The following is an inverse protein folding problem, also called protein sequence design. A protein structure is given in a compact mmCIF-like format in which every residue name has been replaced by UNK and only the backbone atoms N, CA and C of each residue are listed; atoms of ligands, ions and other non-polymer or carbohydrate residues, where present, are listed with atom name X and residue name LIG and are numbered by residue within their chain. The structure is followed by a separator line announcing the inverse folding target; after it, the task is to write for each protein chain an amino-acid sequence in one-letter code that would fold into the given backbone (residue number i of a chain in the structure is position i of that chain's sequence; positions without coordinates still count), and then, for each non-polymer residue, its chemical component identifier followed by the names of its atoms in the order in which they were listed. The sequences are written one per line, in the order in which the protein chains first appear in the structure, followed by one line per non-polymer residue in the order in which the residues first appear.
data_IF_009907398180
#
_entry.id   IF_009907398180
#
_cell.length_a   1.000
_cell.length_b   1.000
_cell.length_c   1.000
_cell.angle_alpha   90.00
_cell.angle_beta   90.00
_cell.angle_gamma   90.00
#
_symmetry.space_group_name_H-M   'P 1'
#
loop_
_entity.id
_entity.type
_entity.pdbx_description
1 polymer ?
#
# COMPACT_ATOMS: atom_id res chain seq x y z
N UNK A 1 -11.03 12.09 12.48
CA UNK A 1 -12.29 11.88 11.22
C UNK A 1 -11.88 11.14 10.67
N UNK A 2 -13.10 10.12 10.13
CA UNK A 2 -12.46 8.80 9.00
C UNK A 2 -12.71 9.62 7.57
N UNK A 3 -12.01 9.26 7.01
CA UNK A 3 -11.84 9.52 5.19
C UNK A 3 -11.80 8.22 4.61
N UNK A 4 -12.55 8.37 3.43
CA UNK A 4 -12.71 6.78 2.85
C UNK A 4 -11.86 6.98 1.26
N UNK A 5 -10.90 6.65 1.06
CA UNK A 5 -10.33 6.24 -0.41
C UNK A 5 -10.11 5.61 -1.18
N UNK A 6 -9.72 5.46 -2.43
CA UNK A 6 -9.56 4.58 -3.17
C UNK A 6 -8.60 4.12 -4.11
N UNK A 7 -8.02 2.58 -3.66
CA UNK A 7 -6.93 2.13 -4.67
C UNK A 7 -6.59 2.10 -5.82
N UNK A 8 -5.89 2.49 -7.08
CA UNK A 8 -5.80 2.07 -8.45
C UNK A 8 -5.38 0.65 -9.02
N UNK A 9 -5.08 -0.20 -8.17
CA UNK A 9 -4.71 -1.39 -8.61
C UNK A 9 -5.72 -2.56 -9.25
N UNK A 10 -6.70 -1.82 -8.75
CA UNK A 10 -8.10 -2.92 -9.22
C UNK A 10 -7.73 -2.46 -11.16
N UNK A 11 -7.48 -0.98 -11.24
CA UNK A 11 -7.49 -0.98 -12.84
C UNK A 11 -5.84 -1.78 -13.43
N UNK A 12 -4.88 -1.22 -12.21
CA UNK A 12 -3.19 -1.66 -13.04
C UNK A 12 -3.94 -3.38 -13.24
N UNK A 13 -4.49 -4.25 -12.24
CA UNK A 13 -4.68 -5.66 -12.47
C UNK A 13 -4.92 -5.93 -13.81
N UNK A 14 -6.16 -5.18 -14.65
CA UNK A 14 -6.44 -4.90 -15.86
C UNK A 14 -5.48 -5.10 -16.99
N UNK A 15 -4.22 -4.65 -17.08
CA UNK A 15 -2.81 -4.88 -17.25
C UNK A 15 -3.43 -4.02 -18.90
N UNK A 16 -2.87 -4.42 -19.66
CA UNK A 16 -3.53 -4.00 -21.32
C UNK A 16 -5.03 -3.71 -21.75
N UNK A 17 -5.82 -4.77 -20.71
CA UNK A 17 -7.27 -4.34 -21.11
C UNK A 17 -7.41 -2.74 -20.68
N UNK A 18 -7.02 -2.21 -19.76
CA UNK A 18 -7.08 -0.35 -18.86
C UNK A 18 -6.40 0.11 -20.37
N UNK A 19 -7.25 0.98 -20.88
CA UNK A 19 -6.65 2.23 -22.37
C UNK A 19 -6.71 3.57 -21.07
N UNK A 20 -7.41 3.84 -19.46
CA UNK A 20 -7.57 4.87 -19.54
C UNK A 20 -6.19 6.17 -19.39
N UNK A 21 -6.76 6.93 -19.22
CA UNK A 21 -5.17 7.69 -18.08
C UNK A 21 -5.32 8.03 -16.55
N UNK A 22 -4.54 8.66 -15.82
CA UNK A 22 -4.75 8.57 -15.01
C UNK A 22 -6.04 10.15 -14.25
N UNK A 23 -6.20 11.10 -15.00
CA UNK A 23 -7.67 11.36 -15.53
C UNK A 23 -8.62 11.13 -15.30
N UNK A 24 -8.83 9.83 -16.03
CA UNK A 24 -9.92 8.58 -16.24
C UNK A 24 -9.81 8.52 -14.63
N UNK A 25 -8.86 7.83 -13.81
CA UNK A 25 -8.48 7.65 -12.82
C UNK A 25 -9.69 8.12 -11.63
N UNK A 26 -8.89 9.82 -11.74
CA UNK A 26 -8.73 10.50 -11.01
C UNK A 26 -10.75 10.43 -10.74
N UNK A 27 -11.30 10.87 -12.17
CA UNK A 27 -12.99 10.93 -12.35
C UNK A 27 -13.87 9.81 -11.98
N UNK A 28 -13.21 8.89 -12.48
CA UNK A 28 -13.88 7.54 -11.41
C UNK A 28 -14.08 7.14 -9.96
N UNK A 29 -12.91 7.62 -9.36
CA UNK A 29 -13.06 7.64 -8.24
C UNK A 29 -13.57 8.56 -7.30
N UNK A 30 -13.96 10.14 -8.04
CA UNK A 30 -14.32 11.08 -7.54
C UNK A 30 -16.06 10.56 -7.61
N UNK A 31 -16.31 9.77 -8.88
CA UNK A 31 -17.64 10.19 -9.59
C UNK A 31 -18.10 8.64 -8.30
N UNK A 32 -17.45 7.68 -7.55
CA UNK A 32 -17.79 6.96 -6.97
C UNK A 32 -18.02 7.57 -5.23
N UNK A 33 -17.62 8.63 -5.16
CA UNK A 33 -18.11 9.26 -3.49
C UNK A 33 -16.77 9.22 -2.65
N UNK A 34 -15.45 9.03 -3.33
CA UNK A 34 -14.22 9.00 -2.83
C UNK A 34 -13.76 10.13 -2.23
N UNK A 35 -12.86 10.20 -1.07
CA UNK A 35 -12.66 11.70 -0.99
C UNK A 35 -11.05 12.11 -1.06
N UNK A 36 -10.21 10.26 -1.26
CA UNK A 36 -8.87 9.87 -1.88
C UNK A 36 -8.73 9.29 -2.41
N UNK A 37 -7.42 9.38 -3.18
CA UNK A 37 -6.92 8.22 -3.78
C UNK A 37 -5.24 7.64 -3.37
N UNK A 38 -4.99 6.34 -3.76
CA UNK A 38 -3.69 5.88 -3.50
C UNK A 38 -3.37 5.54 -5.39
N UNK A 39 -2.62 6.33 -5.67
CA UNK A 39 -2.22 5.92 -6.70
C UNK A 39 -1.03 5.13 -7.06
N UNK A 40 -0.62 4.02 -8.06
CA UNK A 40 0.65 3.18 -7.79
C UNK A 40 1.66 4.26 -9.11
N UNK A 41 2.82 3.75 -9.13
CA UNK A 41 3.80 4.09 -10.23
C UNK A 41 3.60 4.12 -11.36
N UNK A 42 2.60 2.98 -12.01
CA UNK A 42 2.24 2.36 -13.37
C UNK A 42 1.07 3.04 -13.49
N UNK A 43 0.57 3.44 -12.75
CA UNK A 43 -0.83 4.12 -12.78
C UNK A 43 -0.68 5.80 -13.01
N UNK A 44 -0.18 6.37 -12.30
CA UNK A 44 0.39 7.99 -12.71
C UNK A 44 0.73 8.73 -13.91
N UNK A 45 1.37 7.88 -14.53
CA UNK A 45 1.30 7.95 -16.06
C UNK A 45 2.02 9.54 -16.08
N UNK A 46 1.85 10.18 -16.96
CA UNK A 46 2.67 11.84 -17.45
C UNK A 46 3.07 12.60 -15.70
N UNK A 47 2.14 12.42 -14.80
CA UNK A 47 2.15 13.20 -13.95
C UNK A 47 3.13 12.76 -13.26
N UNK A 48 3.32 11.84 -12.88
CA UNK A 48 5.12 11.09 -12.50
C UNK A 48 5.94 12.36 -12.47
N UNK A 49 6.17 13.32 -13.76
CA UNK A 49 7.04 14.17 -13.55
C UNK A 49 6.30 15.74 -13.75
N UNK A 50 5.02 15.99 -13.63
CA UNK A 50 4.34 17.18 -13.60
C UNK A 50 3.71 17.23 -12.08
N UNK A 51 4.68 17.28 -10.46
CA UNK A 51 3.55 17.05 -9.18
C UNK A 51 2.50 18.00 -9.31
N UNK A 52 2.81 19.22 -9.45
CA UNK A 52 2.09 20.85 -10.05
C UNK A 52 0.63 20.31 -10.62
N UNK A 53 1.08 19.82 -11.66
CA UNK A 53 -0.34 19.55 -12.68
C UNK A 53 -1.21 18.63 -11.91
N UNK A 54 -0.08 16.97 -11.47
CA UNK A 54 -1.21 16.35 -10.28
C UNK A 54 -1.93 17.24 -9.23
N UNK A 55 -1.31 18.20 -8.48
CA UNK A 55 -2.31 18.78 -7.82
C UNK A 55 -3.31 19.70 -7.97
N UNK A 56 -3.39 20.30 -9.31
CA UNK A 56 -3.98 20.47 -9.90
C UNK A 56 -5.60 19.37 -10.23
N UNK A 57 -5.27 18.32 -11.28
CA UNK A 57 -5.96 17.84 -11.50
C UNK A 57 -6.59 17.10 -10.27
N UNK A 58 -5.98 16.51 -9.10
CA UNK A 58 -6.76 16.10 -7.55
C UNK A 58 -7.44 17.33 -7.14
N UNK A 59 -7.48 18.41 -7.18
CA UNK A 59 -8.39 19.37 -6.43
C UNK A 59 -9.62 19.84 -7.28
N UNK A 60 -9.18 19.19 -8.72
CA UNK A 60 -10.41 19.66 -9.60
C UNK A 60 -11.06 18.63 -9.73
N UNK A 61 -11.10 17.22 -8.52
CA UNK A 61 -11.96 16.32 -8.68
C UNK A 61 -12.39 16.20 -7.12
N UNK A 62 -11.65 17.06 -6.35
CA UNK A 62 -12.04 16.97 -4.97
C UNK A 62 -11.49 15.82 -4.32
N UNK A 63 -10.21 15.07 -4.48
CA UNK A 63 -9.51 14.45 -3.83
C UNK A 63 -8.03 14.97 -3.56
N UNK A 64 -7.48 14.00 -2.21
CA UNK A 64 -6.10 14.12 -1.81
C UNK A 64 -5.63 12.58 -2.40
N UNK A 65 -4.32 13.24 -2.27
CA UNK A 65 -3.46 11.88 -2.32
C UNK A 65 -3.07 11.33 -1.21
N UNK A 66 -3.44 10.32 -1.08
CA UNK A 66 -3.55 9.46 0.48
C UNK A 66 -2.44 8.85 0.46
N UNK A 67 -2.08 7.99 -0.53
CA UNK A 67 -0.41 7.57 -0.66
C UNK A 67 0.26 7.30 -2.08
N UNK A 68 1.50 6.90 -2.12
CA UNK A 68 1.68 7.22 -3.63
C UNK A 68 2.47 5.76 -3.15
N UNK A 69 1.81 4.42 -3.94
CA UNK A 69 2.28 3.06 -4.02
C UNK A 69 3.39 2.84 -4.98
N UNK A 70 4.35 2.34 -4.54
CA UNK A 70 5.86 1.67 -5.16
C UNK A 70 6.43 0.64 -4.91
N UNK A 71 7.06 -0.18 -5.93
CA UNK A 71 7.37 -1.35 -6.06
C UNK A 71 8.74 -1.08 -6.58
N UNK A 72 9.82 -1.85 -6.39
CA UNK A 72 11.08 -2.22 -7.03
C UNK A 72 11.27 -3.26 -7.66
N UNK A 73 11.68 -3.10 -8.48
CA UNK A 73 11.97 -3.88 -10.01
C UNK A 73 12.66 -5.24 -8.82
N UNK A 74 13.75 -4.70 -7.95
CA UNK A 74 14.25 -5.68 -7.31
C UNK A 74 13.59 -6.73 -6.17
N UNK A 75 12.04 -6.35 -6.12
CA UNK A 75 11.21 -6.75 -5.04
C UNK A 75 11.75 -6.28 -3.45
N UNK A 76 12.74 -5.66 -3.54
CA UNK A 76 13.62 -5.09 -2.35
C UNK A 76 14.27 -6.87 -1.46
N UNK A 77 14.46 -7.37 -2.25
CA UNK A 77 14.66 -8.62 -1.10
C UNK A 77 16.32 -8.78 -1.94
N UNK A 78 17.20 -8.12 -3.20
CA UNK A 78 17.78 -8.20 -3.97
C UNK A 78 19.06 -7.71 -2.83
N UNK A 79 20.05 -7.95 -1.98
CA UNK A 79 21.46 -7.00 -2.08
C UNK A 79 21.81 -6.16 -2.92
N UNK A 80 22.49 -7.05 -3.63
CA UNK A 80 22.62 -6.11 -4.68
C UNK A 80 22.68 -4.74 -5.38
N UNK A 81 21.07 -4.90 -5.32
CA UNK A 81 20.05 -3.60 -5.78
C UNK A 81 20.09 -2.33 -4.93
N UNK A 82 20.73 -2.78 -3.38
CA UNK A 82 20.52 -1.37 -2.36
C UNK A 82 20.43 -0.12 -2.64
N UNK A 83 21.39 0.43 -3.41
CA UNK A 83 21.76 1.59 -3.57
C UNK A 83 21.00 2.30 -4.76
N UNK A 84 20.45 1.22 -5.94
CA UNK A 84 19.72 1.83 -7.13
C UNK A 84 18.10 1.98 -6.57
N UNK A 85 18.01 0.80 -5.70
CA UNK A 85 16.36 1.52 -4.61
C UNK A 85 16.68 2.35 -4.19
N UNK A 86 17.83 2.58 -3.60
CA UNK A 86 17.45 3.74 -2.50
C UNK A 86 17.70 5.06 -3.55
N UNK A 87 18.34 5.32 -4.56
CA UNK A 87 18.54 6.01 -5.51
C UNK A 87 16.83 6.29 -6.39
N UNK A 88 16.03 5.46 -6.13
CA UNK A 88 14.91 5.70 -6.76
C UNK A 88 13.69 6.17 -5.92
N UNK A 89 14.12 5.53 -4.68
CA UNK A 89 12.99 5.78 -3.55
C UNK A 89 12.93 7.33 -3.32
N UNK A 90 14.62 7.82 -3.05
CA UNK A 90 14.53 9.07 -3.11
C UNK A 90 13.69 10.02 -4.15
N UNK A 91 13.95 9.58 -5.47
CA UNK A 91 13.44 10.82 -6.52
C UNK A 91 11.80 10.45 -6.37
N UNK A 92 10.94 9.07 -5.87
CA UNK A 92 9.79 8.68 -5.26
C UNK A 92 9.43 9.58 -4.20
N UNK A 93 10.16 9.74 -3.51
CA UNK A 93 10.21 10.85 -2.22
C UNK A 93 9.99 12.19 -2.30
N UNK A 94 10.54 12.67 -3.54
CA UNK A 94 10.87 14.27 -3.80
C UNK A 94 9.09 14.27 -4.21
N UNK A 95 8.80 13.10 -5.21
CA UNK A 95 7.52 13.34 -5.93
C UNK A 95 6.34 13.99 -4.54
N UNK A 96 6.39 12.74 -3.37
CA UNK A 96 5.61 12.79 -2.76
C UNK A 96 5.67 13.98 -1.32
N UNK A 97 6.65 14.20 -1.35
CA UNK A 97 7.30 15.23 -0.70
C UNK A 97 6.55 16.74 -1.08
N UNK A 98 5.88 16.97 -2.09
CA UNK A 98 4.85 17.89 -2.64
C UNK A 98 3.28 17.93 -2.05
N UNK A 99 3.02 16.57 -1.70
CA UNK A 99 1.69 16.50 -1.10
C UNK A 99 1.69 16.18 0.30
N UNK A 100 1.30 17.45 1.21
CA UNK A 100 1.39 16.89 2.76
C UNK A 100 0.67 16.09 3.25
N UNK A 101 1.38 15.07 3.61
CA UNK A 101 0.23 14.26 4.54
C UNK A 101 0.18 12.91 3.88
N UNK A 102 0.21 13.05 2.28
CA UNK A 102 0.40 11.68 1.98
C UNK A 102 1.45 10.87 2.30
N UNK A 103 1.33 9.75 1.68
CA UNK A 103 2.30 8.19 2.62
C UNK A 103 3.04 7.95 1.50
N UNK A 104 4.54 7.57 1.56
CA UNK A 104 5.00 6.74 0.12
C UNK A 104 4.38 4.87 0.60
N UNK A 105 4.11 4.40 0.00
CA UNK A 105 3.71 3.29 0.09
C UNK A 105 4.48 2.20 -0.61
N UNK A 106 5.62 1.52 0.37
CA UNK A 106 6.08 0.61 -0.27
C UNK A 106 5.56 -1.09 -0.60
N UNK A 107 5.87 -0.98 -1.68
CA UNK A 107 5.23 -2.72 -1.97
C UNK A 107 5.94 -3.69 -1.12
N UNK A 108 5.05 -4.86 -0.88
CA UNK A 108 5.55 -6.13 -0.71
C UNK A 108 6.94 -6.65 -1.10
N UNK A 109 7.83 -7.26 0.08
CA UNK A 109 9.01 -7.81 -0.11
C UNK A 109 8.89 -9.16 -0.94
N UNK A 110 9.26 -9.28 -2.26
CA UNK A 110 9.08 -10.48 -3.14
C UNK A 110 10.27 -11.09 -3.84
N UNK A 111 10.20 -12.52 -3.51
CA UNK A 111 11.28 -13.10 -3.27
C UNK A 111 11.48 -12.86 -5.20
N UNK A 112 12.60 -12.10 -5.65
CA UNK A 112 13.16 -12.08 -7.72
C UNK A 112 14.14 -13.23 -7.87
N UNK A 113 14.77 -13.47 -6.83
CA UNK A 113 15.76 -14.21 -7.21
C UNK A 113 16.12 -15.72 -6.12
N UNK A 114 16.80 -16.82 -6.72
CA UNK A 114 17.35 -17.69 -5.65
C UNK A 114 18.06 -17.30 -4.29
N UNK A 115 18.15 -17.93 -3.55
CA UNK A 115 18.79 -17.45 -1.94
C UNK A 115 18.38 -17.90 -0.61
N UNK A 116 19.04 -17.51 0.12
CA UNK A 116 18.74 -18.00 1.56
C UNK A 116 17.18 -16.78 1.98
N UNK A 117 16.24 -17.20 2.73
CA UNK A 117 15.31 -16.95 3.21
C UNK A 117 15.63 -15.90 3.84
N UNK A 118 16.40 -16.20 4.89
CA UNK A 118 17.06 -15.41 6.23
C UNK A 118 17.69 -13.97 5.39
N UNK A 119 18.59 -14.03 4.48
CA UNK A 119 19.21 -12.95 3.68
C UNK A 119 18.37 -12.23 3.34
N UNK A 120 17.15 -12.85 2.49
CA UNK A 120 16.37 -11.96 1.69
C UNK A 120 15.63 -11.34 2.97
N UNK A 121 14.89 -11.30 3.95
CA UNK A 121 14.48 -10.53 4.94
C UNK A 121 15.70 -9.46 5.19
N UNK A 122 16.81 -9.84 5.66
CA UNK A 122 17.82 -9.09 5.80
C UNK A 122 18.10 -7.79 4.87
N UNK A 123 17.84 -8.26 3.53
CA UNK A 123 18.24 -7.04 2.72
C UNK A 123 16.52 -6.08 2.45
N UNK A 124 15.49 -6.79 2.55
CA UNK A 124 14.24 -6.15 2.61
C UNK A 124 13.81 -5.28 3.93
N UNK A 125 14.65 -5.68 4.72
CA UNK A 125 14.41 -4.86 6.55
C UNK A 125 15.97 -3.34 5.94
N UNK A 126 16.86 -4.43 5.24
CA UNK A 126 17.91 -3.10 5.72
C UNK A 126 17.49 -1.47 4.29
N UNK A 127 16.76 -1.78 3.14
CA UNK A 127 16.70 -1.18 2.41
C UNK A 127 15.06 -0.22 2.72
N UNK A 128 13.82 -1.09 3.33
CA UNK A 128 12.62 -0.56 4.57
C UNK A 128 12.94 0.82 5.25
N UNK A 129 13.89 0.09 6.07
CA UNK A 129 14.65 0.89 7.28
C UNK A 129 15.27 2.45 6.46
N UNK A 130 16.06 2.23 5.44
CA UNK A 130 17.19 3.22 4.40
C UNK A 130 16.27 3.85 3.95
N UNK A 131 14.76 3.38 3.39
CA UNK A 131 13.95 4.28 2.63
C UNK A 131 13.05 5.18 3.72
N UNK A 132 12.69 4.48 4.95
CA UNK A 132 11.95 5.11 6.19
C UNK A 132 12.58 6.05 6.35
N UNK A 133 13.97 6.06 6.96
CA UNK A 133 15.03 7.05 7.45
C UNK A 133 15.14 8.59 6.11
N UNK A 134 15.12 8.05 5.29
CA UNK A 134 15.25 9.37 3.66
C UNK A 134 13.82 9.86 4.46
N UNK A 135 13.06 9.32 4.13
CA UNK A 135 11.28 10.05 4.19
C UNK A 135 11.43 11.08 5.23
N UNK A 136 11.53 10.25 6.57
CA UNK A 136 11.70 11.00 7.73
C UNK A 136 12.28 12.04 7.83
N UNK A 137 13.70 12.19 6.73
CA UNK A 137 14.36 13.82 6.80
C UNK A 137 13.76 14.62 5.47
N UNK A 138 12.78 14.06 4.90
CA UNK A 138 12.41 15.15 3.62
C UNK A 138 10.70 15.32 4.24
N UNK A 139 10.50 14.83 5.42
CA UNK A 139 9.31 15.05 5.55
C UNK A 139 8.09 14.20 5.26
N UNK A 140 8.54 13.14 5.13
CA UNK A 140 7.40 11.85 4.35
C UNK A 140 7.29 11.16 4.98
N UNK A 141 6.03 10.22 5.57
CA UNK A 141 5.66 9.06 5.87
C UNK A 141 6.10 8.11 5.42
N UNK A 142 6.79 6.90 5.45
CA UNK A 142 7.01 5.88 4.87
C UNK A 142 6.35 4.57 5.31
N UNK A 143 5.85 4.30 4.47
CA UNK A 143 4.82 2.58 5.14
C UNK A 143 5.44 1.16 4.23
N UNK A 144 5.34 0.30 4.37
CA UNK A 144 5.09 -1.16 4.13
C UNK A 144 4.00 -1.49 3.82
N UNK A 145 3.26 -2.11 3.06
CA UNK A 145 2.12 -2.70 2.22
C UNK A 145 2.43 -4.44 2.09
N UNK A 146 2.10 -5.12 3.17
CA UNK A 146 2.24 -6.79 2.62
C UNK A 146 1.22 -7.56 2.03
N UNK A 147 1.36 -8.15 1.24
CA UNK A 147 0.87 -8.89 0.00
C UNK A 147 1.02 -10.12 0.19
N UNK A 148 0.34 -10.86 -0.07
CA UNK A 148 0.02 -12.37 -0.26
C UNK A 148 -0.16 -13.16 -1.59
N UNK A 149 0.45 -12.70 -2.10
CA UNK A 149 0.44 -12.79 -3.53
C UNK A 149 2.09 -13.45 -3.36
N UNK A 150 2.28 -13.94 -5.05
CA UNK A 150 3.14 -14.98 -5.46
C UNK A 150 4.29 -14.53 -5.15
N UNK A 151 5.37 -15.67 -4.38
CA UNK A 151 6.76 -15.01 -4.19
C UNK A 151 7.06 -13.82 -2.86
N UNK A 152 5.75 -13.82 -2.27
CA UNK A 152 6.14 -12.53 -1.38
C UNK A 152 6.46 -13.39 0.23
N UNK A 153 7.59 -12.54 0.75
CA UNK A 153 8.00 -12.71 2.52
C UNK A 153 7.56 -12.59 3.22
N UNK A 154 6.09 -11.52 2.97
CA UNK A 154 5.37 -10.98 3.75
C UNK A 154 3.79 -11.96 3.58
N UNK A 155 3.87 -12.98 3.60
CA UNK A 155 2.22 -13.85 3.67
C UNK A 155 1.64 -14.45 4.86
N UNK A 156 2.70 -14.68 5.73
CA UNK A 156 2.11 -15.17 7.44
C UNK A 156 2.57 -14.90 8.73
N UNK A 157 1.90 -15.10 9.26
CA UNK A 157 2.33 -14.36 10.78
C UNK A 157 3.42 -14.29 11.33
N UNK A 158 4.20 -15.58 10.72
CA UNK A 158 5.70 -15.45 11.41
C UNK A 158 6.63 -14.57 10.60
N UNK A 159 5.76 -14.00 9.30
CA UNK A 159 6.58 -13.69 8.30
C UNK A 159 6.49 -12.27 8.48
N UNK A 160 5.05 -11.89 9.37
CA UNK A 160 5.48 -10.11 9.44
C UNK A 160 5.78 -10.18 11.09
N UNK A 161 5.62 -10.87 11.62
CA UNK A 161 6.56 -11.11 12.94
C UNK A 161 7.81 -10.78 12.72
N UNK A 162 8.72 -11.66 11.73
CA UNK A 162 10.06 -11.22 11.22
C UNK A 162 10.86 -9.96 10.51
N UNK A 163 9.92 -9.37 10.09
CA UNK A 163 9.91 -7.60 9.12
C UNK A 163 9.98 -6.75 10.09
N UNK A 164 8.52 -7.10 10.91
CA UNK A 164 8.20 -6.36 12.47
C UNK A 164 9.46 -6.08 12.97
N UNK A 165 10.05 -6.73 13.52
CA UNK A 165 11.56 -7.56 14.29
C UNK A 165 12.25 -6.77 13.85
N UNK A 166 12.79 -6.83 12.34
CA UNK A 166 14.29 -5.91 11.43
C UNK A 166 14.21 -4.79 11.06
N UNK A 167 12.64 -4.30 11.15
CA UNK A 167 12.67 -3.05 11.00
C UNK A 167 12.33 -1.89 11.85
N UNK A 168 13.00 -0.65 11.73
CA UNK A 168 12.63 0.72 12.69
C UNK A 168 11.32 1.11 12.64
N UNK A 169 10.71 0.60 13.93
CA UNK A 169 9.25 1.23 13.98
C UNK A 169 9.61 2.99 14.20
N UNK A 170 10.01 3.66 14.33
CA UNK A 170 10.70 4.97 14.29
C UNK A 170 10.65 5.65 13.18
N UNK A 171 11.25 4.93 12.38
CA UNK A 171 10.91 5.52 10.71
C UNK A 171 10.40 4.95 9.77
N UNK A 172 9.82 3.71 9.48
CA UNK A 172 9.10 2.83 8.89
C UNK A 172 7.54 2.29 9.48
N UNK A 173 6.66 2.58 8.87
CA UNK A 173 5.39 2.37 9.01
C UNK A 173 4.59 1.21 8.30
N UNK A 174 3.93 0.77 8.94
CA UNK A 174 2.95 -0.23 7.77
C UNK A 174 1.58 0.06 7.70
N UNK A 175 0.98 -0.59 6.51
CA UNK A 175 -0.02 -0.57 5.66
C UNK A 175 -0.86 -1.76 5.99
N UNK A 176 -1.91 -1.86 7.21
CA UNK A 176 -2.51 -3.31 7.46
C UNK A 176 -3.56 -3.48 6.25
N UNK A 177 -3.56 -4.55 5.38
CA UNK A 177 -5.03 -5.14 4.28
C UNK A 177 -5.17 -6.24 4.80
N UNK A 178 -6.70 -6.06 5.27
CA UNK A 178 -7.60 -6.98 5.63
C UNK A 178 -7.65 -8.53 4.94
N UNK A 179 -7.39 -8.08 3.61
CA UNK A 179 -7.39 -9.46 3.11
C UNK A 179 -6.68 -10.01 2.98
N UNK A 180 -4.93 -9.17 2.50
CA UNK A 180 -4.01 -10.01 2.84
C UNK A 180 -3.69 -10.70 4.04
N UNK A 181 -3.96 -10.06 5.48
CA UNK A 181 -3.88 -11.07 6.65
C UNK A 181 -5.06 -12.14 6.75
N UNK A 182 -6.17 -12.05 6.57
CA UNK A 182 -6.92 -13.10 6.59
C UNK A 182 -6.31 -14.36 5.82
N UNK A 183 -5.77 -14.46 4.44
CA UNK A 183 -5.80 -15.09 3.35
C UNK A 183 -3.62 -15.48 3.85
N UNK A 184 -3.55 -15.01 4.55
CA UNK A 184 -2.22 -15.30 5.48
C UNK A 184 -2.27 -16.18 6.90
N UNK A 185 -3.43 -16.19 6.95
CA UNK A 185 -4.21 -17.14 8.22
C UNK A 185 -3.86 -16.44 9.93
N UNK A 186 -4.32 -15.15 9.45
CA UNK A 186 -4.02 -14.46 10.84
C UNK A 186 -5.00 -13.47 11.12
N UNK A 187 -5.76 -13.47 12.34
CA UNK A 187 -6.68 -12.64 13.38
C UNK A 187 -6.69 -11.12 12.57
N UNK A 188 -7.19 -10.90 12.24
CA UNK A 188 -7.39 -9.77 11.79
C UNK A 188 -7.50 -8.29 12.80
N UNK A 189 -8.51 -8.45 13.83
CA UNK A 189 -7.83 -7.24 14.85
C UNK A 189 -6.67 -7.89 16.39
N UNK A 190 -6.41 -9.01 16.39
CA UNK A 190 -5.35 -9.31 16.90
C UNK A 190 -4.02 -8.50 15.87
N UNK A 191 -3.83 -8.83 14.68
CA UNK A 191 -2.58 -8.80 14.13
C UNK A 191 -2.51 -6.67 14.78
N UNK A 192 -3.63 -6.54 13.86
CA UNK A 192 -3.32 -5.01 14.15
C UNK A 192 -3.14 -4.34 15.17
N UNK A 193 -4.07 -5.10 16.63
CA UNK A 193 -3.51 -4.23 17.44
C UNK A 193 -1.74 -4.73 18.10
N UNK A 194 -1.88 -5.72 17.85
CA UNK A 194 -0.19 -6.19 18.00
C UNK A 194 0.70 -5.31 17.13
N UNK A 195 0.30 -4.77 16.32
CA UNK A 195 1.72 -3.69 15.65
C UNK A 195 1.27 -2.49 15.48
N UNK A 196 0.19 -1.98 16.16
CA UNK A 196 -0.52 -0.73 16.20
C UNK A 196 0.01 0.60 15.92
N UNK A 197 1.34 0.48 16.69
CA UNK A 197 2.33 1.66 16.77
C UNK A 197 2.78 1.86 15.61
N UNK A 198 2.59 1.06 14.41
CA UNK A 198 3.31 1.10 13.03
C UNK A 198 2.42 1.52 11.87
N UNK A 199 0.96 1.43 12.59
CA UNK A 199 -0.21 1.68 11.25
C UNK A 199 -0.48 3.11 10.91
N UNK A 200 -0.18 3.23 9.30
CA UNK A 200 -0.55 4.78 8.99
C UNK A 200 -2.08 5.18 8.35
N UNK A 201 -1.86 3.85 7.27
CA UNK A 201 -3.86 3.72 6.96
C UNK A 201 -4.07 2.50 6.99
N UNK A 202 -5.28 2.07 6.30
CA UNK A 202 -5.64 0.92 6.25
C UNK A 202 -6.22 0.79 5.28
N UNK A 203 -5.63 -0.47 4.39
CA UNK A 203 -6.34 -1.02 3.41
C UNK A 203 -7.74 -1.85 3.43
N UNK A 204 -8.74 -1.71 2.82
CA UNK A 204 -9.96 -2.74 3.00
C UNK A 204 -10.03 -3.25 2.04
N UNK A 205 -10.01 -5.06 2.11
CA UNK A 205 -10.38 -6.14 1.70
C UNK A 205 -11.06 -6.94 1.83
N UNK A 206 -11.98 -7.48 1.35
CA UNK A 206 -12.83 -8.71 1.75
C UNK A 206 -12.47 -10.15 0.67
N UNK A 207 -12.36 -10.95 1.79
CA UNK A 207 -11.87 -12.59 0.94
C UNK A 207 -13.12 -13.29 1.67
N UNK A 208 -12.84 -14.97 0.70
CA UNK A 208 -14.48 -16.05 1.49
C UNK A 208 -13.25 -16.44 2.27
N UNK A 209 -14.54 -17.47 3.05
CA UNK A 209 -13.97 -18.30 4.23
C UNK A 209 -12.36 -19.34 3.76
N UNK A 210 -12.06 -19.65 2.16
CA UNK A 210 -11.02 -19.69 1.66
C UNK A 210 -9.88 -19.32 1.29
N UNK A 211 -9.93 -17.59 1.19
CA UNK A 211 -9.27 -16.88 1.05
C UNK A 211 -9.23 -16.49 -0.88
N UNK A 212 -10.22 -16.60 -1.36
CA UNK A 212 -10.85 -16.03 -2.73
C UNK A 212 -11.24 -14.85 -2.16
N UNK A 213 -10.89 -13.67 -3.03
CA UNK A 213 -11.35 -12.36 -3.39
C UNK A 213 -13.08 -12.15 -3.18
N UNK A 214 -13.21 -11.34 -3.00
CA UNK A 214 -14.55 -10.85 -2.51
C UNK A 214 -15.01 -9.32 -3.13
N UNK A 215 -16.14 -9.13 -3.30
CA UNK A 215 -16.23 -7.58 -3.05
C UNK A 215 -16.77 -7.30 -1.40
N UNK A 216 -16.13 -6.28 -1.53
CA UNK A 216 -16.26 -5.32 0.05
C UNK A 216 -17.42 -6.05 0.74
N UNK A 217 -17.52 -6.53 1.85
CA UNK A 217 -19.17 -6.83 2.49
C UNK A 217 -19.64 -8.01 1.84
N UNK A 218 -19.22 -8.82 0.58
CA UNK A 218 -19.24 -10.42 1.11
C UNK A 218 -18.94 -11.35 1.13
N UNK A 219 -17.51 -10.66 1.89
CA UNK A 219 -16.39 -11.94 2.31
C UNK A 219 -16.86 -12.36 4.01
N UNK A 220 -15.37 -12.39 4.81
CA UNK A 220 -15.74 -12.70 5.70
C UNK A 220 -14.84 -12.15 6.96
N UNK A 221 -14.47 -10.34 5.98
CA UNK A 221 -13.91 -9.24 7.22
C UNK A 221 -14.92 -9.28 7.93
N UNK A 222 -14.07 -9.12 9.09
CA UNK A 222 -15.04 -8.08 10.29
C UNK A 222 -14.88 -6.86 10.03
N UNK A 223 -15.14 -6.16 8.81
CA UNK A 223 -15.01 -4.67 8.61
C UNK A 223 -15.10 -3.40 9.63
N UNK A 224 -16.08 -3.61 10.71
CA UNK A 224 -16.74 -2.63 11.86
C UNK A 224 -15.32 -2.72 12.99
N UNK A 225 -15.26 -4.07 13.46
CA UNK A 225 -13.98 -4.43 14.47
C UNK A 225 -12.48 -4.12 14.40
N UNK A 226 -12.18 -4.71 12.82
CA UNK A 226 -11.16 -3.65 12.35
C UNK A 226 -10.77 -1.79 12.24
N UNK A 227 -11.91 -1.36 11.62
CA UNK A 227 -11.89 -0.12 11.58
C UNK A 227 -11.71 0.78 13.29
N UNK A 228 -12.46 0.25 14.30
CA UNK A 228 -12.45 0.67 15.20
C UNK A 228 -10.51 0.10 16.47
N UNK A 229 -10.44 -1.05 15.15
CA UNK A 229 -8.83 -1.17 16.30
C UNK A 229 -7.71 -0.27 15.64
N UNK A 230 -7.50 0.07 14.42
CA UNK A 230 -6.72 0.76 13.75
C UNK A 230 -7.26 2.49 14.46
N UNK A 231 -8.56 2.27 14.61
CA UNK A 231 -8.63 4.21 14.59
C UNK A 231 -8.21 4.20 16.30
N UNK A 232 -7.91 3.37 17.25
CA UNK A 232 -6.75 4.01 17.98
C UNK A 232 -5.53 3.71 18.10
N UNK A 233 -4.84 3.47 16.79
CA UNK A 233 -3.28 3.53 16.47
C UNK A 233 -3.30 4.85 16.87
N UNK A 234 -2.14 5.15 17.20
CA UNK A 234 -1.06 6.79 17.71
C UNK A 234 -1.02 7.15 16.35
N UNK A 235 -0.26 6.20 15.03
CA UNK A 235 -0.05 7.17 14.01
C UNK A 235 -1.00 6.92 13.02
N UNK A 236 -2.40 6.20 13.18
CA UNK A 236 -3.46 6.38 12.25
C UNK A 236 -3.98 7.73 11.65
N UNK A 237 -3.69 7.92 10.23
CA UNK A 237 -3.76 9.10 9.66
C UNK A 237 -4.99 9.41 9.63
N UNK A 238 -6.32 8.78 9.95
CA UNK A 238 -7.77 8.72 9.75
C UNK A 238 -8.18 8.06 8.43
N UNK A 239 -7.44 7.74 6.99
CA UNK A 239 -7.67 7.30 5.94
C UNK A 239 -7.74 5.43 5.87
N UNK A 240 -9.02 5.23 5.92
CA UNK A 240 -9.36 3.66 5.46
C UNK A 240 -9.35 3.55 3.32
N UNK A 241 -8.38 2.83 3.12
CA UNK A 241 -8.90 2.55 1.43
C UNK A 241 -9.51 1.51 0.68
N UNK A 242 -10.19 1.66 0.08
CA UNK A 242 -10.69 0.34 -0.96
C UNK A 242 -9.89 0.29 -1.31
N UNK A 243 -10.03 -1.34 -1.81
CA UNK A 243 -9.08 -1.97 -2.87
C UNK A 243 -10.06 -3.45 -3.08
N UNK A 244 -9.94 -3.52 -4.34
CA UNK A 244 -10.33 -4.60 -4.99
C UNK A 244 -10.15 -5.23 -6.10
N UNK A 245 -9.47 -6.73 -5.76
CA UNK A 245 -9.03 -7.78 -6.29
C UNK A 245 -9.78 -8.90 -6.76
N UNK A 246 -11.66 -8.83 -6.80
CA UNK A 246 -12.18 -10.36 -7.19
C UNK A 246 -12.47 -9.70 -8.63
N UNK A 247 -13.19 -10.71 -8.98
CA UNK A 247 -13.27 -11.59 -10.34
C UNK A 247 -14.46 -10.42 -11.07
N UNK A 248 -15.19 -9.96 -10.05
CA UNK A 248 -16.03 -8.77 -9.96
C UNK A 248 -15.65 -7.51 -10.66
N UNK A 249 -14.34 -7.60 -9.82
CA UNK A 249 -13.79 -5.91 -10.29
C UNK A 249 -13.19 -6.06 -11.33
N UNK A 250 -12.09 -7.16 -10.99
CA UNK A 250 -10.99 -7.82 -12.70
C UNK A 250 -12.49 -7.79 -13.58
N UNK A 251 -13.35 -7.63 -14.02
CA UNK A 251 -14.05 -7.16 -15.04
C UNK A 251 -14.79 -5.99 -15.31
N UNK A 252 -14.93 -5.55 -14.23
CA UNK A 252 -15.45 -3.73 -14.40
C UNK A 252 -15.30 -2.74 -13.00
N UNK A 253 -14.04 -2.71 -13.20
CA UNK A 253 -13.18 -1.83 -11.67
C UNK A 253 -14.35 -0.56 -11.69
N UNK A 254 -15.16 -0.17 -12.22
CA UNK A 254 -16.38 0.85 -11.77
C UNK A 254 -17.70 0.55 -11.31
N UNK A 255 -17.86 -0.84 -11.24
CA UNK A 255 -18.38 -2.04 -10.81
C UNK A 255 -18.77 -1.44 -8.78
#
# INVERSE_FOLDING_TARGET
MLRIGCQTYTWEMLGERWTGTADDLLGSIAAGGYSGIEITDKMIGSYAARPKDFAVALNTHGLDLIAFAWASDSGFTEPAAFDADLAAAERVLDFVAQFPGAVLSLGSATIMSAGDKAGKFAAAARIYNAIGALGQRMGVDVAFHPSSHHNTLLGTGDEYARIMALTDRAVIGWVPDTGHILRGGMTLVETVTLYRDRVRYLHLKDVDSRGHWQMLGEGVCDTRAVVEAVSSAPRFNGWIVAEEESDVAAADPET
#
